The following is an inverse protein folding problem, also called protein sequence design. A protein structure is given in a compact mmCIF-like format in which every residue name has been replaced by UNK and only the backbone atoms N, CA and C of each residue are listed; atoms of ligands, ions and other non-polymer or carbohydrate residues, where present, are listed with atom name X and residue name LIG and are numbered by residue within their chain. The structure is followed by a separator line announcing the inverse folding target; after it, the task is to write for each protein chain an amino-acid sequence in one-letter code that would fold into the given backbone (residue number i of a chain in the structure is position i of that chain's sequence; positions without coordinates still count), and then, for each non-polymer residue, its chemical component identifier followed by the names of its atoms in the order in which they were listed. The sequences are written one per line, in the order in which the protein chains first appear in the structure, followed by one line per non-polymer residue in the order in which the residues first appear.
data_IF_157212252934
#
_entry.id   IF_157212252934
#
_cell.length_a   1.000
_cell.length_b   1.000
_cell.length_c   1.000
_cell.angle_alpha   90.00
_cell.angle_beta   90.00
_cell.angle_gamma   90.00
#
_symmetry.space_group_name_H-M   'P 1'
#
loop_
_entity.id
_entity.type
_entity.pdbx_description
1 polymer ?
#
# COMPACT_ATOMS: atom_id res chain seq x y z
N UNK A 1 5.07 -24.49 -28.88
CA UNK A 1 3.70 -24.56 -28.85
C UNK A 1 3.77 -23.78 -27.11
N UNK A 2 2.83 -22.82 -27.11
CA UNK A 2 2.54 -21.64 -25.99
C UNK A 2 3.02 -22.03 -24.74
N UNK A 3 3.87 -21.56 -24.18
CA UNK A 3 4.33 -20.88 -23.15
C UNK A 3 3.74 -21.03 -21.56
N UNK A 4 4.53 -20.71 -20.63
CA UNK A 4 4.48 -21.74 -19.41
C UNK A 4 5.37 -20.48 -18.15
N UNK A 5 5.25 -19.10 -18.73
CA UNK A 5 5.99 -18.25 -17.72
C UNK A 5 4.73 -16.84 -17.47
N UNK A 6 3.57 -17.21 -16.50
CA UNK A 6 2.75 -16.24 -15.84
C UNK A 6 2.94 -16.05 -14.56
N UNK A 7 4.19 -16.78 -13.33
CA UNK A 7 4.00 -16.75 -12.13
C UNK A 7 4.82 -16.11 -11.04
N UNK A 8 5.36 -15.88 -11.29
CA UNK A 8 6.56 -15.05 -10.47
C UNK A 8 6.67 -13.65 -9.75
N UNK A 9 5.63 -12.66 -10.15
CA UNK A 9 5.91 -11.37 -9.44
C UNK A 9 4.65 -10.85 -8.72
N UNK A 10 4.47 -11.96 -7.42
CA UNK A 10 3.57 -11.07 -6.77
C UNK A 10 4.02 -11.71 -5.64
N UNK A 11 4.76 -10.98 -4.94
CA UNK A 11 5.40 -11.09 -3.25
C UNK A 11 4.78 -12.38 -2.36
N UNK A 12 5.55 -13.42 -2.56
CA UNK A 12 6.08 -14.18 -0.95
C UNK A 12 7.12 -13.10 -0.43
N UNK A 13 6.49 -12.34 0.51
CA UNK A 13 6.44 -12.87 2.14
C UNK A 13 5.90 -12.07 2.84
N UNK A 14 4.80 -11.85 3.28
CA UNK A 14 3.42 -12.59 3.60
C UNK A 14 3.72 -13.12 4.76
N UNK A 15 5.13 -13.06 5.89
CA UNK A 15 5.06 -13.65 6.61
C UNK A 15 5.31 -13.71 8.45
N UNK A 16 5.63 -11.92 8.43
CA UNK A 16 5.56 -11.63 10.40
C UNK A 16 4.50 -11.26 11.11
N UNK A 17 3.66 -10.18 9.99
CA UNK A 17 2.99 -9.09 10.86
C UNK A 17 1.48 -10.28 11.15
N UNK A 18 0.94 -11.28 10.70
CA UNK A 18 0.06 -12.11 11.59
C UNK A 18 -0.02 -12.14 12.90
N UNK A 19 0.08 -11.38 14.21
CA UNK A 19 0.74 -11.93 15.53
C UNK A 19 -0.26 -11.39 16.28
N UNK A 20 -1.71 -10.10 15.80
CA UNK A 20 -2.69 -10.01 16.99
C UNK A 20 -3.87 -10.37 16.83
N UNK A 21 -4.19 -10.88 15.29
CA UNK A 21 -5.53 -11.74 14.83
C UNK A 21 -5.77 -12.86 14.68
N UNK A 22 -5.73 -13.62 14.87
CA UNK A 22 -6.14 -15.13 14.38
C UNK A 22 -6.80 -15.92 15.56
N UNK A 23 -7.89 -16.57 14.61
CA UNK A 23 -8.10 -16.63 13.91
C UNK A 23 -10.03 -16.77 13.23
N UNK A 24 -9.80 -16.17 12.45
CA UNK A 24 -10.91 -16.86 10.95
C UNK A 24 -9.34 -17.46 10.04
N UNK A 25 -9.54 -18.67 9.53
CA UNK A 25 -8.25 -19.50 9.26
C UNK A 25 -7.78 -18.86 7.82
N UNK A 26 -9.13 -18.48 6.92
CA UNK A 26 -8.76 -17.95 5.46
C UNK A 26 -9.04 -16.94 4.88
N UNK A 27 -8.94 -15.98 6.04
CA UNK A 27 -9.38 -14.50 5.20
C UNK A 27 -7.62 -14.03 4.95
N UNK A 28 -7.30 -13.32 3.79
CA UNK A 28 -5.56 -12.63 3.50
C UNK A 28 -5.95 -11.25 3.69
N UNK A 29 -5.11 -10.43 4.87
CA UNK A 29 -5.97 -9.21 4.88
C UNK A 29 -4.00 -8.71 4.78
N UNK A 30 -3.58 -7.50 3.92
CA UNK A 30 -3.05 -6.78 3.16
C UNK A 30 -3.31 -5.11 4.46
N UNK A 31 -2.11 -4.97 4.96
CA UNK A 31 -2.34 -4.05 5.85
C UNK A 31 -1.83 -2.95 5.83
N UNK A 32 -2.44 -1.49 5.49
CA UNK A 32 -1.55 -0.32 5.46
C UNK A 32 -2.10 0.53 6.78
N UNK A 33 -1.48 0.93 7.75
CA UNK A 33 -2.49 1.75 9.42
C UNK A 33 -3.72 1.77 9.05
N UNK A 34 -4.09 2.40 7.87
CA UNK A 34 -5.55 2.80 7.82
C UNK A 34 -6.40 2.32 6.41
N UNK A 35 -5.37 1.68 5.30
CA UNK A 35 -6.28 0.63 4.38
C UNK A 35 -5.73 -0.29 4.02
N UNK A 36 -6.82 -1.57 4.29
CA UNK A 36 -6.97 -2.87 4.68
C UNK A 36 -7.32 -3.60 3.60
N UNK A 37 -6.43 -4.50 2.91
CA UNK A 37 -7.43 -5.39 1.51
C UNK A 37 -8.06 -6.92 2.45
N UNK A 38 -9.09 -7.04 1.96
CA UNK A 38 -9.94 -8.44 2.41
C UNK A 38 -10.22 -9.26 1.56
N UNK A 39 -8.77 -10.50 1.26
CA UNK A 39 -9.60 -11.37 0.19
C UNK A 39 -10.20 -12.34 0.89
N UNK A 40 -11.03 -12.83 0.98
CA UNK A 40 -11.80 -14.09 0.96
C UNK A 40 -14.08 -14.50 0.48
N UNK A 41 -14.14 -15.16 0.90
CA UNK A 41 -15.39 -15.19 0.62
C UNK A 41 -16.30 -14.12 1.46
N UNK A 42 -17.31 -14.25 0.88
CA UNK A 42 -18.62 -13.08 1.78
C UNK A 42 -19.19 -14.06 3.34
N UNK A 43 -18.74 -15.40 3.62
CA UNK A 43 -19.45 -15.79 4.16
C UNK A 43 -17.99 -15.83 5.92
N UNK A 44 -16.91 -15.64 4.89
CA UNK A 44 -16.18 -15.22 5.72
C UNK A 44 -15.63 -13.74 6.00
N UNK A 45 -15.66 -12.80 5.15
CA UNK A 45 -15.98 -11.15 5.58
C UNK A 45 -17.53 -11.13 6.68
N UNK A 46 -18.24 -11.66 6.58
CA UNK A 46 -19.60 -11.18 7.46
C UNK A 46 -18.77 -12.39 8.93
N UNK A 47 -18.18 -13.39 9.17
CA UNK A 47 -17.54 -13.47 10.42
C UNK A 47 -16.45 -12.97 10.75
N UNK A 48 -15.68 -11.99 9.76
CA UNK A 48 -14.85 -10.95 9.94
C UNK A 48 -15.23 -9.91 11.15
N UNK A 49 -16.33 -9.05 10.39
CA UNK A 49 -17.28 -7.61 10.36
C UNK A 49 -18.07 -8.37 11.93
N UNK A 50 -18.23 -9.41 12.03
CA UNK A 50 -18.90 -9.41 13.09
C UNK A 50 -17.85 -9.90 14.75
N UNK A 51 -16.63 -10.51 14.44
CA UNK A 51 -15.26 -10.24 15.68
C UNK A 51 -14.91 -8.76 15.98
N UNK A 52 -15.45 -7.91 14.75
CA UNK A 52 -14.82 -6.44 15.18
C UNK A 52 -15.75 -6.41 16.22
N UNK A 53 -14.87 -5.45 17.81
CA UNK A 53 -15.55 -5.04 18.97
C UNK A 53 -16.64 -4.08 18.42
N UNK A 54 -17.89 -4.27 18.77
CA UNK A 54 -18.56 -3.21 18.64
C UNK A 54 -18.62 -2.72 20.15
N UNK A 55 -17.83 -2.10 20.60
CA UNK A 55 -17.53 -1.02 21.91
C UNK A 55 -18.27 -0.02 21.20
N UNK A 56 -19.11 0.61 21.90
CA UNK A 56 -19.72 1.89 21.54
C UNK A 56 -18.88 3.27 20.96
N UNK A 57 -17.44 2.98 20.75
CA UNK A 57 -16.48 3.89 20.36
C UNK A 57 -16.24 3.65 19.06
N UNK A 58 -16.70 2.71 18.29
CA UNK A 58 -16.33 2.87 16.89
C UNK A 58 -17.86 2.60 16.17
N UNK A 59 -17.88 3.19 14.89
CA UNK A 59 -18.55 3.15 14.06
C UNK A 59 -18.16 2.39 12.77
N UNK A 60 -19.10 1.57 12.50
CA UNK A 60 -18.67 0.57 11.18
C UNK A 60 -19.51 0.91 9.91
N UNK A 61 -19.28 1.37 8.70
CA UNK A 61 -20.05 1.43 7.56
C UNK A 61 -19.71 0.57 6.08
N UNK A 62 -21.42 -0.04 6.01
CA UNK A 62 -20.56 -1.03 5.10
C UNK A 62 -21.30 -0.56 3.69
N UNK A 63 -20.67 -0.65 3.05
CA UNK A 63 -20.92 -0.68 1.32
C UNK A 63 -20.82 -1.97 0.85
N UNK A 64 -22.04 -2.16 -0.21
CA UNK A 64 -22.18 -3.11 -1.19
C UNK A 64 -21.87 -3.03 -2.49
N UNK A 65 -20.33 -3.01 -3.08
CA UNK A 65 -20.16 -2.45 -3.98
C UNK A 65 -20.75 -3.50 -5.32
N UNK A 66 -21.48 -4.21 -5.59
CA UNK A 66 -22.84 -5.06 -6.15
C UNK A 66 -23.55 -3.59 -6.70
N UNK A 67 -24.09 -2.80 -5.63
CA UNK A 67 -24.69 -1.78 -5.81
C UNK A 67 -23.70 -0.42 -5.82
N UNK A 68 -22.59 -0.60 -6.47
CA UNK A 68 -22.19 0.81 -6.88
C UNK A 68 -21.53 0.79 -8.24
N UNK A 69 -22.27 0.20 -9.35
CA UNK A 69 -21.32 0.02 -10.95
C UNK A 69 -21.40 1.48 -11.57
N UNK A 70 -22.21 2.24 -11.01
CA UNK A 70 -22.32 3.66 -11.17
C UNK A 70 -21.96 4.80 -10.22
N UNK A 71 -22.27 5.81 -10.59
CA UNK A 71 -22.13 7.52 -9.28
C UNK A 71 -23.13 7.06 -8.49
N UNK A 72 -24.15 7.14 -9.30
CA UNK A 72 -25.98 7.41 -8.09
C UNK A 72 -26.00 6.17 -7.54
N UNK A 73 -25.42 4.87 -7.82
CA UNK A 73 -25.49 3.76 -7.17
C UNK A 73 -24.40 3.70 -6.08
N UNK A 74 -23.24 4.30 -5.88
CA UNK A 74 -21.97 4.58 -5.12
C UNK A 74 -22.72 5.65 -4.26
N UNK A 75 -23.21 6.65 -4.52
CA UNK A 75 -23.47 7.56 -3.68
C UNK A 75 -24.76 7.70 -2.67
N UNK A 76 -25.95 6.60 -3.38
CA UNK A 76 -26.55 5.85 -2.63
C UNK A 76 -26.44 4.92 -1.88
N UNK A 77 -25.27 4.55 -2.03
CA UNK A 77 -24.71 3.36 -1.02
C UNK A 77 -24.09 3.78 0.34
N UNK A 78 -23.03 5.00 -0.13
CA UNK A 78 -22.83 6.18 1.24
C UNK A 78 -23.50 6.68 1.51
N UNK A 79 -24.36 7.41 1.59
CA UNK A 79 -25.25 8.02 1.91
C UNK A 79 -26.19 7.56 3.34
N UNK A 80 -26.26 5.70 2.44
CA UNK A 80 -26.69 5.09 3.48
C UNK A 80 -26.38 4.49 4.42
N UNK A 81 -24.94 4.10 4.37
CA UNK A 81 -23.94 3.92 5.13
C UNK A 81 -23.11 4.36 5.98
N UNK A 82 -23.16 5.84 6.07
CA UNK A 82 -22.87 6.89 6.65
C UNK A 82 -23.86 7.98 7.08
N UNK A 83 -25.05 7.45 6.40
CA UNK A 83 -26.61 7.93 7.33
C UNK A 83 -26.35 9.62 6.66
N UNK A 84 -25.65 10.15 5.61
CA UNK A 84 -25.42 11.30 5.35
C UNK A 84 -26.65 11.94 5.15
N UNK A 85 -26.89 13.51 5.41
CA UNK A 85 -27.95 14.14 5.60
C UNK A 85 -28.59 14.05 4.30
N UNK A 86 -30.20 14.95 4.72
CA UNK A 86 -31.33 14.47 3.20
C UNK A 86 -30.54 15.41 2.03
N UNK A 87 -29.98 16.63 2.52
CA UNK A 87 -29.58 17.72 1.49
C UNK A 87 -28.07 17.02 0.41
N UNK A 88 -27.58 15.66 0.51
CA UNK A 88 -26.53 15.82 0.20
C UNK A 88 -26.95 15.09 -1.05
N UNK A 89 -25.95 16.26 -1.99
CA UNK A 89 -25.61 16.75 -3.24
C UNK A 89 -25.58 15.42 -4.54
N UNK A 90 -25.38 14.71 -4.54
CA UNK A 90 -24.80 13.14 -4.90
C UNK A 90 -23.95 13.88 -6.18
N UNK A 91 -22.91 14.51 -5.85
CA UNK A 91 -21.85 14.88 -6.77
C UNK A 91 -20.09 14.66 -5.70
N UNK A 92 -19.48 14.29 -6.53
CA UNK A 92 -18.55 14.53 -5.62
C UNK A 92 -17.67 15.55 -4.73
N UNK A 93 -18.26 16.92 -4.77
CA UNK A 93 -17.90 17.68 -3.89
C UNK A 93 -18.95 17.43 -2.53
N UNK A 94 -20.43 17.31 -2.53
CA UNK A 94 -20.97 16.57 -1.33
C UNK A 94 -20.65 15.52 -1.15
N UNK A 95 -19.75 14.88 -1.43
CA UNK A 95 -19.22 13.54 -1.18
C UNK A 95 -18.23 13.61 -0.26
N UNK A 96 -16.83 14.74 -1.12
CA UNK A 96 -15.79 14.88 0.14
C UNK A 96 -16.61 15.61 1.45
N UNK A 97 -16.76 16.65 1.56
CA UNK A 97 -18.09 16.81 2.25
C UNK A 97 -18.35 16.20 3.77
N UNK A 98 -19.00 15.50 3.61
CA UNK A 98 -20.15 14.42 4.22
C UNK A 98 -19.02 13.27 4.16
N UNK A 99 -18.11 13.29 3.94
CA UNK A 99 -17.24 12.12 4.18
C UNK A 99 -16.32 12.14 5.11
N UNK A 100 -15.99 14.16 5.12
CA UNK A 100 -15.10 14.33 6.09
C UNK A 100 -15.87 15.00 6.63
N UNK A 101 -16.95 15.70 6.99
CA UNK A 101 -17.75 15.75 8.35
C UNK A 101 -18.69 14.83 8.66
N UNK A 102 -18.46 14.00 9.48
CA UNK A 102 -19.61 13.34 10.47
C UNK A 102 -19.99 13.45 11.42
N UNK A 103 -20.26 14.47 11.45
CA UNK A 103 -20.26 15.40 13.16
C UNK A 103 -21.87 14.31 13.45
N UNK A 104 -22.65 14.06 12.77
CA UNK A 104 -23.88 13.53 13.16
C UNK A 104 -23.59 12.29 13.65
N UNK A 105 -22.34 11.33 13.75
CA UNK A 105 -22.11 9.90 14.13
C UNK A 105 -20.77 10.15 15.24
N UNK A 106 -21.28 10.29 16.67
CA UNK A 106 -20.19 10.29 17.00
C UNK A 106 -19.80 9.46 17.59
N UNK A 107 -18.22 9.09 17.38
CA UNK A 107 -17.41 7.73 17.21
C UNK A 107 -16.15 7.89 17.69
N UNK A 108 -15.32 7.18 18.38
CA UNK A 108 -13.54 7.43 18.24
C UNK A 108 -12.74 7.03 17.57
N UNK A 109 -13.63 6.35 16.18
CA UNK A 109 -13.29 5.47 15.42
C UNK A 109 -13.90 5.19 14.56
N UNK A 110 -13.63 5.08 13.18
CA UNK A 110 -14.60 4.75 11.98
C UNK A 110 -13.86 3.51 11.14
N UNK A 111 -14.70 2.52 10.76
CA UNK A 111 -13.86 1.70 10.08
C UNK A 111 -15.40 1.59 8.56
N UNK A 112 -14.68 1.67 7.64
CA UNK A 112 -15.46 1.75 6.08
C UNK A 112 -14.90 0.24 5.68
N UNK A 113 -15.78 -0.64 5.49
CA UNK A 113 -15.58 -2.05 5.16
C UNK A 113 -16.63 -2.30 3.59
N UNK A 114 -15.91 -2.22 2.68
CA UNK A 114 -16.71 -2.25 0.95
C UNK A 114 -16.32 -3.34 0.56
N UNK A 115 -17.39 -4.21 0.32
CA UNK A 115 -17.94 -5.16 -0.20
C UNK A 115 -17.15 -5.86 -1.27
N UNK A 116 -17.33 -6.35 -1.78
CA UNK A 116 -16.78 -6.78 -3.60
C UNK A 116 -16.80 -5.93 -4.47
N UNK A 117 -15.45 -5.01 -3.88
CA UNK A 117 -14.53 -3.73 -4.33
C UNK A 117 -14.65 -3.96 -6.25
N UNK A 118 -14.17 -5.33 -6.40
CA UNK A 118 -13.71 -5.38 -8.17
C UNK A 118 -15.43 -5.37 -9.07
N UNK A 119 -16.42 -5.40 -7.98
CA UNK A 119 -17.75 -4.49 -8.86
C UNK A 119 -17.52 -3.52 -8.71
N UNK A 120 -17.45 -2.63 -8.17
CA UNK A 120 -17.57 -1.00 -8.09
C UNK A 120 -16.49 0.00 -9.29
N UNK A 121 -17.72 0.37 -9.98
CA UNK A 121 -17.37 1.48 -11.49
C UNK A 121 -16.97 0.42 -12.61
N UNK A 122 -16.79 -0.87 -12.42
CA UNK A 122 -16.36 -1.52 -13.16
C UNK A 122 -15.85 -0.72 -14.81
N UNK A 123 -16.43 -0.71 -15.42
CA UNK A 123 -16.39 0.20 -16.43
C UNK A 123 -16.44 1.82 -16.73
N UNK A 124 -16.08 2.62 -15.70
CA UNK A 124 -15.66 3.75 -15.43
C UNK A 124 -14.04 4.38 -14.70
N UNK A 125 -13.25 4.14 -15.24
CA UNK A 125 -12.26 4.47 -14.45
C UNK A 125 -11.70 5.26 -14.02
N UNK A 126 -12.42 6.19 -14.77
CA UNK A 126 -12.09 7.84 -14.43
C UNK A 126 -12.68 8.39 -12.72
N UNK A 127 -13.79 7.85 -12.21
CA UNK A 127 -14.84 7.48 -11.38
C UNK A 127 -13.94 7.12 -10.48
N UNK A 128 -13.85 5.73 -10.71
CA UNK A 128 -13.25 4.91 -10.00
C UNK A 128 -11.99 5.49 -9.67
N UNK A 129 -11.23 6.01 -9.87
CA UNK A 129 -10.16 6.84 -9.95
C UNK A 129 -10.77 8.22 -8.91
N UNK A 130 -11.04 8.60 -8.84
CA UNK A 130 -11.62 9.88 -8.30
C UNK A 130 -12.23 9.86 -7.29
N UNK A 131 -12.68 8.52 -6.60
CA UNK A 131 -13.38 7.44 -5.52
C UNK A 131 -12.35 6.69 -4.93
N UNK A 132 -11.21 6.23 -5.20
CA UNK A 132 -10.29 5.79 -4.35
C UNK A 132 -9.34 7.60 -4.25
N UNK A 133 -8.94 8.26 -4.58
CA UNK A 133 -8.69 9.73 -4.40
C UNK A 133 -9.38 10.08 -2.57
N UNK A 134 -10.97 10.57 -3.40
CA UNK A 134 -11.70 10.61 -2.60
C UNK A 134 -11.58 9.99 -0.51
N UNK A 135 -11.47 8.42 -0.86
CA UNK A 135 -11.53 7.88 0.22
C UNK A 135 -9.88 7.84 1.25
N UNK A 136 -8.67 7.80 0.30
CA UNK A 136 -7.59 7.99 0.68
C UNK A 136 -7.42 8.90 1.07
N UNK A 137 -7.73 10.40 0.80
CA UNK A 137 -7.24 11.76 1.27
C UNK A 137 -8.45 11.69 2.52
N UNK A 138 -9.96 11.32 2.71
CA UNK A 138 -10.64 11.20 3.88
C UNK A 138 -9.54 10.39 4.67
N UNK A 139 -9.48 9.05 4.77
CA UNK A 139 -8.48 8.51 5.70
C UNK A 139 -7.30 9.25 6.38
N UNK A 140 -6.72 10.17 5.55
CA UNK A 140 -5.12 10.60 5.55
C UNK A 140 -5.70 12.11 6.35
N UNK A 141 -6.57 12.58 6.33
CA UNK A 141 -7.61 14.03 6.98
C UNK A 141 -7.95 13.77 7.84
N UNK A 142 -8.64 12.55 8.61
CA UNK A 142 -9.18 12.17 9.66
C UNK A 142 -7.86 11.95 10.54
N UNK A 143 -6.91 10.69 10.19
CA UNK A 143 -5.50 10.48 10.49
C UNK A 143 -4.90 11.75 11.83
N UNK A 144 -4.54 12.77 10.49
CA UNK A 144 -3.74 13.84 11.00
C UNK A 144 -4.57 14.88 11.57
N UNK A 145 -5.95 15.00 11.67
CA UNK A 145 -6.80 15.76 11.93
C UNK A 145 -6.92 17.35 11.01
N UNK A 146 -7.25 18.32 11.39
CA UNK A 146 -7.96 19.31 10.43
C UNK A 146 -8.11 20.88 11.79
N UNK A 147 -7.75 21.63 11.00
CA UNK A 147 -7.88 22.83 12.02
C UNK A 147 -8.03 24.18 10.92
N UNK A 148 -9.35 23.87 10.80
CA UNK A 148 -9.97 24.63 9.70
C UNK A 148 -10.63 25.70 10.53
N UNK A 149 -10.81 27.09 10.51
CA UNK A 149 -11.02 28.64 11.23
C UNK A 149 -12.39 28.02 12.08
N UNK A 150 -11.67 27.40 13.24
CA UNK A 150 -12.68 27.17 14.59
C UNK A 150 -13.29 26.35 14.63
N UNK A 151 -13.40 25.19 13.90
CA UNK A 151 -13.53 23.91 13.86
C UNK A 151 -12.42 22.99 13.78
N UNK A 152 -12.07 22.51 14.77
CA UNK A 152 -11.42 21.45 15.23
C UNK A 152 -11.66 19.60 15.11
N UNK A 153 -11.11 19.19 13.68
CA UNK A 153 -11.54 17.78 13.58
C UNK A 153 -10.22 16.96 14.38
N UNK A 154 -10.64 16.44 15.03
CA UNK A 154 -9.27 15.61 16.25
C UNK A 154 -8.96 14.57 15.43
N UNK A 155 -7.97 14.19 15.37
CA UNK A 155 -7.61 13.14 15.30
C UNK A 155 -8.09 11.91 15.64
N UNK A 156 -8.55 11.04 14.55
CA UNK A 156 -9.97 10.28 14.96
C UNK A 156 -9.04 8.80 14.02
N UNK A 157 -9.29 7.78 14.37
CA UNK A 157 -8.90 6.81 13.24
C UNK A 157 -10.19 6.48 12.49
N UNK A 158 -9.29 5.93 10.65
CA UNK A 158 -10.02 5.64 10.16
C UNK A 158 -9.64 5.04 8.91
N UNK A 159 -10.41 3.73 9.44
CA UNK A 159 -9.92 2.44 8.52
C UNK A 159 -10.77 2.05 7.60
N UNK A 160 -10.28 1.89 6.14
CA UNK A 160 -11.03 1.31 5.42
C UNK A 160 -10.68 -0.01 4.51
N UNK A 161 -11.46 -1.14 4.64
CA UNK A 161 -11.31 -2.04 4.53
C UNK A 161 -11.49 -2.80 3.23
N UNK A 162 -11.47 -3.00 1.89
CA UNK A 162 -11.72 -3.28 0.89
C UNK A 162 -11.64 -4.87 0.47
N UNK A 163 -13.09 -5.26 0.45
CA UNK A 163 -13.14 -6.58 0.21
C UNK A 163 -13.14 -7.31 -1.29
N UNK A 164 -12.46 -8.24 -1.40
CA UNK A 164 -13.12 -8.80 -2.88
C UNK A 164 -12.80 -10.27 -2.82
N UNK A 165 -13.47 -10.89 -3.43
CA UNK A 165 -13.18 -12.74 -3.67
C UNK A 165 -11.87 -13.03 -4.24
N UNK A 166 -11.62 -13.86 -3.22
CA UNK A 166 -9.60 -14.62 -3.83
C UNK A 166 -9.38 -14.37 -5.46
N UNK A 167 -10.86 -14.98 -6.09
CA UNK A 167 -10.36 -15.12 -7.61
C UNK A 167 -10.37 -13.49 -8.13
N UNK A 168 -10.81 -12.85 -7.65
CA UNK A 168 -10.49 -11.34 -8.13
C UNK A 168 -9.60 -10.23 -7.44
N UNK A 169 -8.58 -10.85 -6.56
CA UNK A 169 -7.78 -10.33 -5.85
C UNK A 169 -6.75 -9.90 -6.85
N UNK A 170 -6.05 -10.04 -8.00
CA UNK A 170 -5.34 -9.97 -9.09
C UNK A 170 -6.19 -8.74 -9.78
N UNK A 171 -7.08 -8.26 -10.03
CA UNK A 171 -7.70 -7.99 -10.94
C UNK A 171 -8.00 -6.29 -10.16
N UNK A 172 -8.50 -6.58 -8.73
CA UNK A 172 -8.28 -5.11 -7.74
C UNK A 172 -7.36 -4.51 -7.59
N UNK A 173 -6.15 -5.31 -6.92
CA UNK A 173 -4.98 -4.72 -7.05
C UNK A 173 -4.79 -4.18 -8.19
N UNK A 174 -4.96 -4.77 -9.28
CA UNK A 174 -4.48 -4.24 -10.42
C UNK A 174 -4.68 -2.74 -10.82
N UNK A 175 -6.49 -2.93 -10.78
CA UNK A 175 -6.80 -1.65 -10.80
C UNK A 175 -6.86 -0.42 -10.01
N UNK A 176 -6.41 -1.02 -9.02
CA UNK A 176 -6.16 0.35 -7.50
C UNK A 176 -5.01 0.70 -7.90
N UNK A 177 -4.18 0.25 -8.24
CA UNK A 177 -2.50 0.50 -8.88
C UNK A 177 -2.45 1.31 -10.07
N UNK A 178 -3.24 0.98 -11.17
CA UNK A 178 -3.05 1.73 -11.82
C UNK A 178 -3.67 3.47 -12.08
N UNK A 179 -4.88 3.01 -10.86
CA UNK A 179 -5.25 4.51 -10.37
C UNK A 179 -3.96 5.44 -8.93
N UNK A 180 -3.31 5.19 -8.47
CA UNK A 180 -2.52 5.54 -7.56
C UNK A 180 -1.31 6.36 -8.14
N UNK A 181 -0.93 5.79 -9.80
CA UNK A 181 -0.29 6.15 -10.43
C UNK A 181 -0.52 7.81 -11.12
N UNK A 182 -1.84 8.19 -11.07
CA UNK A 182 -2.71 8.97 -11.82
C UNK A 182 -2.79 10.29 -10.39
N UNK A 183 -2.65 9.90 -9.22
CA UNK A 183 -3.00 11.26 -8.19
C UNK A 183 -1.77 11.94 -7.74
N UNK A 184 -0.94 11.19 -7.61
CA UNK A 184 0.51 12.40 -7.60
C UNK A 184 0.85 13.10 -8.62
N UNK A 185 1.18 14.42 -8.14
CA UNK A 185 1.60 15.28 -8.82
C UNK A 185 3.04 14.47 -10.53
N UNK A 186 2.56 14.44 -11.21
CA UNK A 186 3.18 13.85 -12.45
C UNK A 186 4.87 14.41 -12.69
N UNK A 187 5.35 13.80 -12.25
CA UNK A 187 7.06 14.23 -12.15
C UNK A 187 7.11 14.15 -13.70
N UNK A 188 7.52 15.40 -14.34
CA UNK A 188 7.65 16.11 -15.35
C UNK A 188 8.48 15.19 -16.17
N UNK A 189 7.71 13.88 -17.25
CA UNK A 189 8.90 13.16 -17.74
C UNK A 189 10.36 13.54 -18.67
N UNK A 190 9.93 15.05 -18.59
CA UNK A 190 11.21 15.34 -19.20
C UNK A 190 12.00 15.63 -18.60
N UNK A 191 11.82 15.80 -17.06
CA UNK A 191 12.68 15.80 -16.08
C UNK A 191 13.61 14.24 -15.42
N UNK A 192 13.38 13.05 -16.15
CA UNK A 192 13.23 11.73 -15.76
C UNK A 192 14.37 11.31 -16.25
N UNK A 193 15.69 11.48 -14.96
CA UNK A 193 17.03 10.78 -15.52
C UNK A 193 17.34 9.73 -15.09
N UNK A 194 17.32 8.95 -16.11
CA UNK A 194 17.27 7.24 -14.58
C UNK A 194 19.06 7.39 -14.31
N UNK A 195 19.59 8.04 -14.69
CA UNK A 195 21.31 7.74 -14.12
C UNK A 195 21.36 8.24 -13.03
N UNK A 196 20.00 9.07 -12.09
CA UNK A 196 20.25 9.24 -10.55
C UNK A 196 19.66 8.33 -9.88
N UNK A 197 19.30 7.24 -10.37
CA UNK A 197 18.21 6.30 -9.69
C UNK A 197 19.11 5.23 -9.60
N UNK A 198 20.26 4.90 -10.82
CA UNK A 198 21.27 4.02 -11.00
C UNK A 198 22.52 4.44 -9.96
N UNK A 199 23.16 5.69 -9.60
CA UNK A 199 23.61 6.52 -8.79
C UNK A 199 23.08 6.19 -7.23
N UNK A 200 22.17 6.19 -6.96
CA UNK A 200 21.64 5.99 -5.77
C UNK A 200 21.74 4.31 -5.78
N UNK A 201 20.78 3.84 -6.67
CA UNK A 201 21.02 1.83 -5.92
C UNK A 201 22.51 1.46 -6.19
N UNK A 202 23.94 2.43 -6.63
CA UNK A 202 25.10 2.29 -6.62
C UNK A 202 25.74 2.65 -5.17
N UNK A 203 24.81 3.75 -4.33
CA UNK A 203 24.98 4.19 -2.91
C UNK A 203 26.49 5.50 -3.28
N UNK A 204 26.41 5.55 -4.72
CA UNK A 204 27.15 7.39 -4.97
C UNK A 204 26.15 8.78 -4.78
N UNK A 205 25.47 8.44 -4.66
CA UNK A 205 24.42 9.64 -3.73
C UNK A 205 23.31 9.26 -2.73
N UNK A 206 23.03 10.39 -2.49
CA UNK A 206 22.04 10.35 -1.00
C UNK A 206 20.54 10.56 -2.19
N UNK A 207 19.86 9.71 -1.10
CA UNK A 207 17.93 10.20 -1.18
C UNK A 207 17.42 11.43 -1.34
N UNK A 208 17.90 12.36 -0.29
CA UNK A 208 17.99 13.65 -0.86
C UNK A 208 18.01 14.12 -1.90
N UNK A 209 18.98 13.64 -2.43
CA UNK A 209 19.77 14.05 -3.84
C UNK A 209 18.65 13.26 -5.00
N UNK A 210 17.79 12.54 -4.73
CA UNK A 210 16.86 11.87 -6.04
C UNK A 210 15.75 13.20 -6.06
N UNK A 211 15.86 14.30 -5.47
CA UNK A 211 14.41 14.87 -4.87
C UNK A 211 13.36 14.43 -5.64
N UNK A 212 12.47 15.19 -6.09
CA UNK A 212 11.02 14.65 -5.98
C UNK A 212 10.71 13.08 -6.64
N UNK A 213 12.35 12.53 -7.20
CA UNK A 213 11.90 11.13 -7.37
C UNK A 213 12.00 9.92 -6.36
N UNK A 214 12.13 10.73 -5.20
CA UNK A 214 12.68 10.34 -4.01
C UNK A 214 11.19 9.57 -3.33
N UNK A 215 10.19 9.69 -3.68
CA UNK A 215 8.63 9.46 -3.76
C UNK A 215 8.30 8.29 -4.44
N UNK A 216 8.96 7.39 -5.15
CA UNK A 216 8.65 6.12 -5.40
C UNK A 216 7.80 6.13 -6.67
N UNK A 217 7.61 6.53 -6.91
CA UNK A 217 6.33 6.79 -7.49
C UNK A 217 6.55 6.75 -9.47
N UNK A 218 6.82 5.68 -9.93
CA UNK A 218 7.41 5.76 -11.36
C UNK A 218 6.25 5.99 -12.61
N UNK A 219 6.34 7.32 -13.30
CA UNK A 219 5.51 6.69 -14.48
C UNK A 219 5.24 5.47 -15.32
N UNK A 220 4.04 5.10 -15.85
CA UNK A 220 3.40 3.21 -16.70
C UNK A 220 4.77 3.50 -17.22
N UNK A 221 5.35 3.94 -17.78
CA UNK A 221 6.65 3.93 -19.16
C UNK A 221 7.77 3.76 -17.94
N UNK A 222 7.94 4.06 -17.41
CA UNK A 222 9.71 3.76 -16.23
C UNK A 222 9.72 2.72 -15.29
N UNK A 223 8.36 2.07 -14.99
CA UNK A 223 8.19 1.07 -14.15
C UNK A 223 8.97 -0.29 -14.08
N UNK A 224 10.21 0.40 -13.44
CA UNK A 224 10.89 -1.66 -13.19
C UNK A 224 12.05 -1.19 -14.13
N UNK A 225 12.24 -0.33 -14.93
CA UNK A 225 13.63 0.23 -15.88
C UNK A 225 15.00 0.04 -15.17
N UNK A 226 15.03 -0.28 -13.98
CA UNK A 226 16.33 0.29 -13.21
C UNK A 226 16.49 -1.18 -12.71
N UNK A 227 17.66 -2.59 -13.30
CA UNK A 227 17.32 -3.73 -12.88
C UNK A 227 18.70 -3.49 -11.04
N UNK A 228 18.03 -4.15 -10.57
CA UNK A 228 18.75 -4.66 -8.92
C UNK A 228 19.46 -5.89 -8.72
N UNK A 229 20.72 -5.98 -9.10
CA UNK A 229 21.55 -7.33 -8.82
C UNK A 229 22.08 -7.50 -7.92
N UNK A 230 22.37 -8.67 -7.38
CA UNK A 230 22.73 -9.25 -6.20
C UNK A 230 24.29 -8.42 -5.37
N UNK A 231 25.10 -8.33 -6.67
CA UNK A 231 25.97 -7.12 -6.12
C UNK A 231 25.82 -5.56 -5.96
N UNK A 232 24.51 -5.55 -6.08
CA UNK A 232 24.62 -4.43 -5.23
C UNK A 232 23.62 -4.45 -3.73
N UNK A 233 23.33 -5.56 -3.35
CA UNK A 233 22.93 -6.21 -2.22
C UNK A 233 24.44 -6.26 -1.59
N UNK A 234 25.10 -7.10 -1.91
CA UNK A 234 26.39 -7.29 -1.76
C UNK A 234 27.37 -5.74 -0.79
N UNK A 235 27.05 -5.10 -1.75
CA UNK A 235 27.75 -3.73 -1.77
C UNK A 235 27.22 -2.83 -1.12
N UNK A 236 25.99 -3.03 -0.48
CA UNK A 236 25.33 -1.95 0.78
C UNK A 236 25.86 -3.22 1.93
N UNK A 237 25.55 -3.99 1.94
CA UNK A 237 26.12 -4.81 3.07
C UNK A 237 27.54 -4.74 3.16
N UNK A 238 28.44 -4.66 2.26
CA UNK A 238 29.74 -4.62 2.87
C UNK A 238 30.49 -3.17 2.85
N UNK A 239 29.57 -1.81 3.08
CA UNK A 239 29.54 -0.85 2.87
C UNK A 239 28.82 -0.40 4.39
N UNK A 240 27.78 -1.35 4.69
CA UNK A 240 27.19 -1.24 5.80
C UNK A 240 28.26 -1.69 6.97
N UNK A 241 28.77 -2.69 6.96
CA UNK A 241 29.71 -3.32 7.72
C UNK A 241 30.89 -2.96 8.07
N UNK A 242 31.14 -1.74 6.93
CA UNK A 242 32.78 -1.17 6.84
C UNK A 242 32.16 0.25 7.85
N UNK A 243 31.24 0.39 7.98
CA UNK A 243 30.04 1.65 8.70
C UNK A 243 30.58 2.64 7.52
N UNK A 244 30.92 2.88 6.32
CA UNK A 244 30.75 3.59 5.18
C UNK A 244 29.50 4.35 4.84
N UNK A 245 28.32 3.34 5.51
CA UNK A 245 26.81 4.49 5.50
C UNK A 245 26.42 4.25 6.56
N UNK A 246 26.06 5.41 6.94
CA UNK A 246 24.66 5.37 8.46
C UNK A 246 23.24 4.13 8.08
N UNK A 247 23.22 3.56 9.18
CA UNK A 247 21.76 3.18 9.86
C UNK A 247 20.72 3.62 9.03
N UNK A 248 20.66 4.95 8.94
CA UNK A 248 19.52 5.66 8.23
C UNK A 248 19.92 5.62 6.83
N UNK A 249 20.93 5.42 6.09
CA UNK A 249 21.20 5.45 4.85
C UNK A 249 20.65 3.91 4.36
N UNK A 250 21.15 2.90 5.21
CA UNK A 250 21.01 1.50 4.91
C UNK A 250 19.50 0.99 4.61
N UNK A 251 18.49 2.19 5.53
CA UNK A 251 17.34 1.59 5.83
C UNK A 251 16.49 2.42 4.42
N UNK A 252 16.82 3.99 4.23
CA UNK A 252 16.25 4.73 3.39
C UNK A 252 16.60 3.20 1.87
N UNK A 253 17.88 3.10 1.61
CA UNK A 253 18.57 2.26 0.55
C UNK A 253 17.28 1.14 0.49
N UNK A 254 17.29 0.21 1.53
CA UNK A 254 16.15 -1.15 1.39
C UNK A 254 14.85 -1.00 1.44
N UNK A 255 14.19 0.64 1.96
CA UNK A 255 12.88 0.87 1.70
C UNK A 255 12.69 1.16 0.31
N UNK A 256 13.48 2.34 0.02
CA UNK A 256 13.22 2.46 -1.47
C UNK A 256 12.96 2.01 -2.39
N UNK A 257 14.88 1.26 -2.53
CA UNK A 257 14.44 -0.11 -3.58
C UNK A 257 12.99 -0.96 -3.55
N UNK A 258 13.09 -1.23 -2.14
CA UNK A 258 11.83 -2.72 -2.31
C UNK A 258 10.06 -1.99 -2.68
N UNK A 259 9.94 -0.16 -2.28
CA UNK A 259 8.63 0.29 -2.53
C UNK A 259 8.38 1.05 -3.87
N UNK A 260 9.60 0.92 -4.34
CA UNK A 260 9.73 2.06 -5.32
C UNK A 260 9.38 1.47 -6.66
N UNK A 261 8.71 2.33 -7.56
CA UNK A 261 8.27 1.67 -8.80
C UNK A 261 9.35 1.59 -9.84
N UNK A 262 10.27 2.40 -9.83
CA UNK A 262 11.78 2.34 -10.73
C UNK A 262 12.37 1.39 -11.17
N UNK A 263 12.42 0.27 -10.12
CA UNK A 263 13.39 -1.15 -9.99
C UNK A 263 12.62 -2.45 -10.03
N UNK A 264 13.39 -2.74 -10.81
CA UNK A 264 13.20 -4.78 -10.88
C UNK A 264 13.99 -5.55 -10.49
N UNK A 265 13.45 -6.55 -9.92
CA UNK A 265 14.94 -7.44 -9.93
C UNK A 265 15.33 -8.59 -10.79
N UNK A 266 16.85 -8.60 -11.22
CA UNK A 266 17.14 -8.92 -11.88
C UNK A 266 17.00 -10.54 -12.57
N UNK A 267 16.23 -10.82 -13.65
CA UNK A 267 15.57 -11.86 -13.66
C UNK A 267 16.06 -13.58 -12.80
N UNK A 268 17.31 -13.77 -13.08
CA UNK A 268 18.14 -15.12 -12.65
C UNK A 268 18.37 -15.07 -11.30
N UNK A 269 18.46 -13.81 -10.36
CA UNK A 269 18.79 -13.76 -8.94
C UNK A 269 17.69 -13.29 -8.17
N UNK A 270 16.10 -12.98 -8.91
CA UNK A 270 15.26 -12.21 -9.01
C UNK A 270 14.92 -13.36 -7.35
N UNK A 271 14.45 -14.26 -7.02
CA UNK A 271 14.46 -15.07 -5.80
C UNK A 271 14.92 -15.20 -4.85
N UNK A 272 16.66 -15.09 -4.77
CA UNK A 272 17.46 -14.56 -4.29
C UNK A 272 17.86 -13.44 -4.01
N UNK A 273 17.52 -12.76 -4.43
CA UNK A 273 17.46 -11.18 -4.04
C UNK A 273 16.03 -10.93 -3.23
N UNK A 274 15.47 -11.27 -3.54
CA UNK A 274 13.75 -11.24 -2.88
C UNK A 274 14.10 -11.57 -1.39
N UNK A 275 14.50 -12.95 -1.53
CA UNK A 275 15.02 -13.99 0.40
C UNK A 275 15.80 -12.78 1.02
N UNK A 276 16.79 -12.38 0.70
CA UNK A 276 17.40 -11.14 1.46
C UNK A 276 16.96 -9.84 1.88
N UNK A 277 16.37 -9.67 0.58
CA UNK A 277 15.78 -7.89 0.70
C UNK A 277 14.89 -8.00 1.87
N UNK A 278 14.18 -9.23 1.56
CA UNK A 278 12.88 -9.54 2.70
C UNK A 278 13.25 -9.69 4.06
N UNK A 279 14.38 -9.77 4.38
CA UNK A 279 14.75 -9.68 5.89
C UNK A 279 15.91 -8.91 5.97
N UNK A 280 16.18 -8.16 5.33
CA UNK A 280 16.90 -6.93 5.15
C UNK A 280 15.83 -5.25 5.72
N UNK A 281 14.45 -5.81 4.83
CA UNK A 281 13.26 -4.93 5.11
C UNK A 281 12.67 -4.42 6.91
N UNK A 282 12.59 -5.95 7.45
CA UNK A 282 12.58 -5.90 8.73
C UNK A 282 12.98 -5.23 9.84
N UNK A 283 14.56 -4.45 9.34
CA UNK A 283 15.97 -4.82 10.69
C UNK A 283 15.65 -3.34 10.96
N UNK A 284 14.75 -1.73 10.93
CA UNK A 284 14.13 -1.04 11.28
C UNK A 284 13.11 -1.31 12.56
N UNK A 285 12.55 -2.69 12.46
CA UNK A 285 11.54 -2.79 13.81
C UNK A 285 12.21 -3.22 14.46
N UNK A 286 11.51 -2.54 16.04
CA UNK A 286 11.86 -2.85 17.21
C UNK A 286 12.01 -3.67 17.98
N UNK A 287 13.59 -3.74 18.27
CA UNK A 287 13.87 -5.30 18.63
C UNK A 287 15.03 -5.95 17.62
N UNK A 288 14.81 -5.45 16.35
CA UNK A 288 15.59 -6.01 15.15
C UNK A 288 16.53 -5.44 14.86
N UNK A 289 17.97 -5.50 14.74
CA UNK A 289 19.13 -4.92 14.44
C UNK A 289 19.50 -5.87 13.38
N UNK A 290 20.70 -5.49 12.42
CA UNK A 290 21.67 -6.07 11.40
C UNK A 290 22.49 -6.25 12.35
N UNK A 291 23.00 -7.76 12.82
CA UNK A 291 23.91 -7.91 13.11
C UNK A 291 25.03 -8.38 12.76
N UNK A 292 26.41 -8.04 12.61
CA UNK A 292 27.18 -8.28 11.83
C UNK A 292 27.76 -9.54 10.97
N UNK A 293 27.06 -11.02 12.07
CA UNK A 293 27.11 -11.95 12.04
C UNK A 293 26.13 -12.47 10.61
N UNK A 294 25.00 -12.20 10.70
CA UNK A 294 23.63 -11.93 9.72
C UNK A 294 23.65 -11.25 8.47
N UNK A 295 24.68 -10.09 8.47
CA UNK A 295 25.54 -9.28 7.50
C UNK A 295 26.15 -10.44 6.60
N UNK A 296 27.18 -10.66 7.16
CA UNK A 296 27.83 -11.75 6.66
C UNK A 296 27.24 -12.76 6.02
N UNK A 297 26.60 -13.56 6.86
CA UNK A 297 25.49 -14.51 5.89
C UNK A 297 24.83 -14.15 5.04
N UNK A 298 24.27 -13.35 4.71
CA UNK A 298 23.53 -12.63 3.51
C UNK A 298 24.43 -12.38 2.72
N UNK A 299 25.74 -11.83 2.74
CA UNK A 299 26.75 -11.30 1.79
C UNK A 299 26.94 -12.81 1.06
N UNK A 300 27.03 -14.26 2.18
CA UNK A 300 27.85 -15.35 1.80
C UNK A 300 26.45 -15.77 1.04
N UNK A 301 25.28 -16.01 1.48
CA UNK A 301 24.34 -16.27 0.32
C UNK A 301 24.38 -16.12 -0.76
N UNK A 302 24.03 -14.44 -1.04
CA UNK A 302 24.43 -14.03 -1.85
C UNK A 302 25.28 -14.20 -3.08
N UNK A 303 26.68 -14.15 -2.49
CA UNK A 303 27.95 -14.52 -3.43
C UNK A 303 28.13 -16.06 -3.75
N UNK A 304 27.17 -17.16 -3.15
CA UNK A 304 27.18 -18.49 -3.49
C UNK A 304 26.03 -18.85 -4.07
N UNK A 305 25.27 -18.20 -4.35
CA UNK A 305 23.36 -18.47 -5.16
C UNK A 305 22.90 -19.73 -4.00
N UNK A 306 22.96 -19.73 -2.38
CA UNK A 306 22.37 -20.25 -1.92
C UNK A 306 21.09 -19.51 -1.33
N UNK A 307 20.29 -19.87 -1.22
CA UNK A 307 18.98 -19.64 -0.94
C UNK A 307 18.80 -19.06 0.72
N UNK A 308 18.20 -18.20 1.45
CA UNK A 308 18.49 -17.67 2.89
C UNK A 308 16.95 -18.64 3.99
#
# INVERSE_FOLDING_TARGET
MRDKNSKKLLNWDFKKQLQTIRPIRNVKIKQCDYLHFLFCDNSQLDEFIEKIPKNNDKYIAKIAGKRCSDLDGLFSEFKRAFKFPDYFGYNWAAFDECLNDLDWISADSYLLVIEDMDKILVNDSANFESFLKYLFNTALEWINGRNYDDFLTKKTPFDIYFHSNEKSSSDIVKRIFETSVSTTRPIDEKMIDLKILEKYLDLEISKDELGELSQGFAPVKYHGSIEVHKEHLIHLLEKYLKKEISDNDFVDWVNFIWFSEWYTYFEEDSDLIASVMNELEEIDEEGKELTVEKAELYINVLKNNIEV
#
